data_IF_150572850287
#
_entry.id   IF_150572850287
#
_cell.length_a   1.000
_cell.length_b   1.000
_cell.length_c   1.000
_cell.angle_alpha   90.00
_cell.angle_beta   90.00
_cell.angle_gamma   90.00
#
_symmetry.space_group_name_H-M   'P 1'
#
loop_
_entity.id
_entity.type
_entity.pdbx_description
1 polymer ?
#
# COMPACT_ATOMS: atom_id res chain seq x y z
N UNK A 1 6.40 -1.37 6.41
CA UNK A 1 5.27 -0.39 5.00
C UNK A 1 3.83 -0.81 5.40
N UNK A 2 2.67 0.44 4.50
CA UNK A 2 1.43 -0.01 4.32
C UNK A 2 1.09 0.47 3.24
N UNK A 3 0.70 -0.55 2.16
CA UNK A 3 0.48 -0.53 0.70
C UNK A 3 -0.44 -0.55 0.58
N UNK A 4 -1.54 0.05 -0.36
CA UNK A 4 -2.45 0.09 -0.55
C UNK A 4 -3.06 0.56 -2.20
N UNK A 5 -4.07 0.47 -3.15
CA UNK A 5 -4.82 1.16 -3.97
C UNK A 5 -5.90 2.56 -3.43
N UNK A 6 -5.48 2.95 -4.37
CA UNK A 6 -6.63 4.47 -3.87
C UNK A 6 -7.80 3.65 -4.71
N UNK A 7 -8.30 2.83 -4.80
CA UNK A 7 -9.61 2.54 -5.36
C UNK A 7 -9.96 1.41 -4.13
N UNK A 8 -9.37 0.96 -3.86
CA UNK A 8 -9.63 0.39 -2.26
C UNK A 8 -10.15 0.78 -1.66
N UNK A 9 -11.56 0.95 -1.35
CA UNK A 9 -13.04 1.53 -1.06
C UNK A 9 -12.90 0.86 0.54
N UNK A 10 -12.95 -0.14 0.57
CA UNK A 10 -12.57 -0.89 2.22
C UNK A 10 -11.45 -0.16 3.23
N UNK A 11 -10.30 -0.35 2.44
CA UNK A 11 -8.98 0.14 3.05
C UNK A 11 -8.92 1.44 3.37
N UNK A 12 -9.94 2.55 2.68
CA UNK A 12 -9.58 3.75 2.61
C UNK A 12 -10.68 4.42 3.80
N UNK A 13 -11.41 3.99 4.52
CA UNK A 13 -11.72 3.89 6.02
C UNK A 13 -11.20 3.39 7.12
N UNK A 14 -9.87 2.52 6.92
CA UNK A 14 -8.96 2.24 7.90
C UNK A 14 -7.59 2.58 8.18
N UNK A 15 -6.98 3.38 6.80
CA UNK A 15 -5.98 3.55 6.48
C UNK A 15 -5.10 4.45 7.29
N UNK A 16 -5.80 5.29 7.75
CA UNK A 16 -4.93 6.17 8.68
C UNK A 16 -4.68 5.49 10.18
N UNK A 17 -5.29 4.35 10.58
CA UNK A 17 -5.58 3.77 11.80
C UNK A 17 -3.92 2.90 12.02
N UNK A 18 -4.20 2.11 10.66
CA UNK A 18 -2.53 1.93 10.94
C UNK A 18 -0.89 2.20 10.63
N UNK A 19 -1.11 3.77 9.96
CA UNK A 19 0.08 4.86 9.52
C UNK A 19 -0.50 5.12 11.09
N UNK A 20 -1.27 5.74 11.89
CA UNK A 20 -1.04 6.37 13.24
C UNK A 20 -0.60 5.78 14.20
N UNK A 21 -0.54 4.25 14.03
CA UNK A 21 -0.41 3.52 15.20
C UNK A 21 0.60 2.46 15.50
N UNK A 22 1.56 2.63 13.72
CA UNK A 22 2.91 1.72 13.52
C UNK A 22 3.65 2.56 13.60
N UNK A 23 4.58 2.93 14.68
CA UNK A 23 5.74 3.43 14.76
C UNK A 23 6.98 3.42 13.78
N UNK A 24 7.25 4.83 12.81
CA UNK A 24 8.20 4.08 11.77
C UNK A 24 7.61 3.38 10.43
N UNK A 25 6.20 3.56 10.25
CA UNK A 25 5.39 2.83 9.03
C UNK A 25 5.63 4.10 8.03
N UNK A 26 5.85 3.29 6.85
CA UNK A 26 5.44 3.99 5.60
C UNK A 26 4.67 4.15 4.95
N UNK A 27 3.98 5.05 4.33
CA UNK A 27 2.50 4.77 3.53
C UNK A 27 2.92 4.89 2.31
N UNK A 28 2.26 3.71 1.35
CA UNK A 28 2.72 3.83 -0.06
C UNK A 28 1.02 3.85 -0.64
N UNK A 29 0.57 4.42 -1.33
CA UNK A 29 -0.91 4.50 -2.31
C UNK A 29 -0.67 4.04 -3.80
N UNK A 30 -1.44 3.07 -4.41
CA UNK A 30 -0.68 3.11 -5.83
C UNK A 30 -2.14 3.52 -6.20
N UNK A 31 -2.25 4.21 -7.63
CA UNK A 31 -3.13 5.10 -8.29
C UNK A 31 -3.55 4.28 -9.42
N UNK A 32 -4.94 4.12 -9.23
CA UNK A 32 -5.78 3.17 -10.34
C UNK A 32 -5.78 1.96 -9.87
N UNK A 33 -5.59 1.41 -8.58
CA UNK A 33 -5.35 0.15 -7.63
C UNK A 33 -6.76 -0.36 -6.69
N UNK A 34 -7.21 -1.57 -6.95
CA UNK A 34 -8.10 -1.22 -5.98
C UNK A 34 -7.44 -2.45 -4.83
N UNK A 35 -8.82 -3.68 -4.17
CA UNK A 35 -8.19 -3.82 -3.09
C UNK A 35 -7.10 -5.41 -3.31
N UNK A 36 -6.36 -5.45 -4.33
CA UNK A 36 -5.53 -6.72 -4.67
C UNK A 36 -4.40 -5.93 -5.35
N UNK A 37 -3.79 -4.85 -5.19
CA UNK A 37 -2.66 -4.33 -6.61
C UNK A 37 -1.54 -5.83 -6.56
N UNK A 38 -1.33 -6.87 -5.78
CA UNK A 38 -0.15 -7.71 -6.65
C UNK A 38 -0.78 -8.74 -7.60
N UNK A 39 -2.11 -8.41 -8.04
CA UNK A 39 -2.61 -9.10 -8.88
C UNK A 39 -3.23 -8.24 -10.11
N UNK A 40 -3.96 -7.44 -9.74
CA UNK A 40 -4.20 -5.68 -10.54
C UNK A 40 -3.03 -5.40 -11.21
N UNK A 41 -2.19 -5.19 -10.79
CA UNK A 41 -0.63 -4.32 -11.53
C UNK A 41 0.35 -5.11 -10.37
N UNK A 42 1.33 -6.24 -10.60
CA UNK A 42 2.09 -6.70 -9.60
C UNK A 42 3.80 -6.04 -9.94
N UNK A 43 3.83 -5.48 -11.04
CA UNK A 43 4.89 -4.44 -11.12
C UNK A 43 5.08 -3.35 -10.35
N UNK A 44 4.05 -2.38 -10.37
CA UNK A 44 3.98 -1.70 -9.66
C UNK A 44 3.46 -1.65 -8.20
N UNK A 45 3.62 -3.19 -7.64
CA UNK A 45 3.72 -3.86 -6.39
C UNK A 45 5.00 -3.77 -5.99
N UNK A 46 5.79 -4.61 -7.06
CA UNK A 46 6.96 -5.39 -6.24
C UNK A 46 7.93 -3.53 -6.13
N UNK A 47 7.99 -2.76 -7.72
CA UNK A 47 8.40 -1.91 -7.61
C UNK A 47 8.46 -1.01 -6.35
N UNK A 48 7.40 -1.14 -5.56
CA UNK A 48 7.59 -0.53 -4.45
C UNK A 48 7.83 -1.30 -3.06
N UNK A 49 7.36 -2.87 -3.33
CA UNK A 49 8.12 -3.39 -2.53
C UNK A 49 9.39 -4.01 -2.28
N UNK A 50 10.26 -3.97 -3.23
CA UNK A 50 11.76 -4.76 -3.24
C UNK A 50 12.46 -3.26 -2.73
N UNK A 51 12.36 -2.02 -2.89
CA UNK A 51 13.18 -0.84 -2.55
C UNK A 51 12.83 -0.90 -0.71
N UNK A 52 11.40 -1.48 -0.22
CA UNK A 52 11.51 -1.13 0.82
C UNK A 52 12.09 -2.63 1.86
N UNK A 53 12.05 -3.82 0.85
CA UNK A 53 13.04 -5.07 1.51
C UNK A 53 14.79 -5.02 1.25
N UNK A 54 15.24 -4.28 0.35
CA UNK A 54 16.22 -3.66 0.86
C UNK A 54 17.10 -2.38 1.39
N UNK A 55 15.93 -1.65 2.19
CA UNK A 55 16.60 -0.55 2.64
C UNK A 55 16.76 -1.09 4.57
#
# INVERSE_FOLDING_TARGET
MILYGDFDRRFQEGKDLLHNNIINSKRVILPGLGHIPQVEDPEAFLESLLPFLKA
#
